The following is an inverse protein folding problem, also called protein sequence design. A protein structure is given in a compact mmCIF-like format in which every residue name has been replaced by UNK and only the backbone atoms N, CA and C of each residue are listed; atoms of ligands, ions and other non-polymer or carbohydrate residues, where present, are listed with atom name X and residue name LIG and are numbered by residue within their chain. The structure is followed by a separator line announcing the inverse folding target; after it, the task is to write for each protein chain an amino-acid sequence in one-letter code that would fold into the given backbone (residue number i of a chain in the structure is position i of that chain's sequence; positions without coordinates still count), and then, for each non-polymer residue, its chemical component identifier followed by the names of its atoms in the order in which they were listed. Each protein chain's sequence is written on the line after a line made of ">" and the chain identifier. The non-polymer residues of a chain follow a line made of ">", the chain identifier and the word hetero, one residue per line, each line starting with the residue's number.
data_IF_870704852225
#
_entry.id   IF_870704852225
#
_cell.length_a   1.000
_cell.length_b   1.000
_cell.length_c   1.000
_cell.angle_alpha   90.00
_cell.angle_beta   90.00
_cell.angle_gamma   90.00
#
_symmetry.space_group_name_H-M   'P 1'
#
loop_
_entity.id
_entity.type
_entity.pdbx_description
1 polymer ?
#
# COMPACT_ATOMS: atom_id res chain seq x y z
N UNK A 1 23.92 -5.24 7.96
CA UNK A 1 22.70 -4.45 8.14
C UNK A 1 21.55 -4.58 9.08
N UNK A 2 21.40 -3.79 10.44
CA UNK A 2 20.45 -3.16 11.47
C UNK A 2 19.24 -3.31 11.51
N UNK A 3 18.31 -4.35 11.08
CA UNK A 3 17.05 -3.85 11.25
C UNK A 3 16.23 -3.64 12.27
N UNK A 4 15.80 -2.18 12.24
CA UNK A 4 15.07 -1.49 13.08
C UNK A 4 14.19 -1.97 13.47
N UNK A 5 13.67 -1.89 14.82
CA UNK A 5 12.06 -2.81 15.38
C UNK A 5 11.54 -1.24 15.42
N UNK A 6 10.06 -1.46 14.82
CA UNK A 6 9.02 0.30 15.06
C UNK A 6 8.86 -0.58 16.49
N UNK A 7 8.41 0.27 17.12
CA UNK A 7 7.73 0.83 18.49
C UNK A 7 5.72 1.12 17.61
N UNK A 8 5.22 0.82 18.99
CA UNK A 8 3.75 1.47 18.74
C UNK A 8 3.63 2.58 18.65
N UNK A 9 4.31 3.40 19.27
CA UNK A 9 4.36 4.84 19.34
C UNK A 9 4.67 5.40 17.96
N UNK A 10 5.86 5.15 17.87
CA UNK A 10 6.48 5.24 16.11
C UNK A 10 6.05 5.09 15.30
N UNK A 11 4.79 3.88 15.27
CA UNK A 11 4.19 3.69 14.36
C UNK A 11 2.52 4.23 14.29
N UNK A 12 1.97 4.68 15.47
CA UNK A 12 0.92 5.72 15.50
C UNK A 12 1.48 6.76 14.67
N UNK A 13 2.73 7.83 15.32
CA UNK A 13 3.23 8.63 14.95
C UNK A 13 3.32 8.63 12.92
N UNK A 14 3.76 7.80 12.83
CA UNK A 14 3.92 7.83 11.29
C UNK A 14 2.39 7.79 10.71
N UNK A 15 1.61 7.39 10.73
CA UNK A 15 0.09 7.12 10.58
C UNK A 15 -0.47 8.81 10.72
N UNK A 16 -0.41 9.37 11.38
CA UNK A 16 -0.30 10.62 11.80
C UNK A 16 0.45 12.03 10.52
N UNK A 17 1.34 11.29 10.80
CA UNK A 17 2.27 12.45 9.70
C UNK A 17 1.93 11.94 8.05
N UNK A 18 1.60 10.75 7.68
CA UNK A 18 1.30 9.95 6.44
C UNK A 18 0.05 11.04 6.61
N UNK A 19 -1.00 11.37 7.21
CA UNK A 19 -2.33 11.96 7.10
C UNK A 19 -2.22 13.28 6.93
N UNK A 20 -1.21 14.31 7.75
CA UNK A 20 -1.00 15.21 7.36
C UNK A 20 -0.28 15.92 5.75
N UNK A 21 1.08 14.81 5.92
CA UNK A 21 1.17 14.76 4.44
C UNK A 21 0.31 14.70 3.18
N UNK A 22 -0.57 13.58 3.67
CA UNK A 22 -1.99 13.35 2.33
C UNK A 22 -2.79 14.87 2.20
N UNK A 23 -2.69 15.65 3.44
CA UNK A 23 -3.98 16.87 3.49
C UNK A 23 -2.75 17.99 2.48
N UNK A 24 -1.78 18.10 3.18
CA UNK A 24 -1.16 18.89 2.09
C UNK A 24 -0.81 18.92 0.47
N UNK A 25 -0.76 17.16 -0.15
CA UNK A 25 -0.60 17.46 -1.35
C UNK A 25 -2.00 17.68 -1.85
N UNK A 26 -3.10 17.02 -0.78
CA UNK A 26 -5.05 17.55 -1.77
C UNK A 26 -4.77 18.79 -1.49
N UNK A 27 -4.34 19.37 -0.95
CA UNK A 27 -4.45 21.30 -0.61
C UNK A 27 -3.47 21.69 -1.80
N UNK A 28 -2.58 21.33 -2.38
CA UNK A 28 -1.65 21.33 -3.35
C UNK A 28 -2.14 21.67 -4.78
N UNK A 29 -3.64 20.26 -4.61
CA UNK A 29 -3.44 19.96 -5.87
C UNK A 29 -5.44 20.13 -6.01
N UNK A 30 -6.14 21.56 -5.42
CA UNK A 30 -7.53 21.29 -5.47
C UNK A 30 -8.42 20.33 -6.53
N UNK A 31 -9.60 19.39 -6.09
CA UNK A 31 -9.85 18.60 -7.14
C UNK A 31 -9.06 17.85 -7.81
N UNK A 32 -7.76 17.08 -7.56
CA UNK A 32 -7.55 16.04 -8.20
C UNK A 32 -7.10 15.03 -7.00
N UNK A 33 -6.85 13.69 -7.63
CA UNK A 33 -6.97 12.40 -7.09
C UNK A 33 -5.50 11.69 -6.41
N UNK A 34 -5.35 11.58 -4.96
CA UNK A 34 -4.41 11.14 -4.46
C UNK A 34 -4.25 9.70 -4.66
N UNK A 35 -3.23 8.74 -4.56
CA UNK A 35 -3.16 7.50 -4.70
C UNK A 35 -1.92 7.68 -3.84
N UNK A 36 -2.16 6.73 -2.93
CA UNK A 36 -0.91 6.37 -1.41
C UNK A 36 -0.64 5.03 -1.66
N UNK A 37 0.73 4.62 -1.52
CA UNK A 37 1.22 3.40 -1.58
C UNK A 37 2.25 3.50 -0.18
N UNK A 38 1.51 2.16 0.40
CA UNK A 38 2.11 1.34 1.69
C UNK A 38 2.14 -0.35 1.24
N UNK A 39 3.99 -0.29 2.15
CA UNK A 39 3.70 -2.02 1.79
C UNK A 39 3.32 -2.77 3.18
N UNK A 40 2.79 -4.29 2.72
CA UNK A 40 2.18 -4.82 4.01
C UNK A 40 3.44 -5.99 4.63
N UNK A 41 3.73 -5.33 5.40
CA UNK A 41 4.87 -5.89 6.14
C UNK A 41 4.54 -6.22 7.52
N UNK A 42 4.14 -7.50 7.93
CA UNK A 42 3.72 -7.78 9.06
C UNK A 42 5.15 -7.72 10.28
N UNK A 43 4.82 -7.28 11.36
CA UNK A 43 5.59 -7.63 12.80
C UNK A 43 6.49 -5.98 12.75
N UNK A 44 7.65 -6.04 13.54
CA UNK A 44 8.09 -4.96 14.07
C UNK A 44 8.96 -4.57 12.99
N UNK A 45 9.64 -5.45 12.01
CA UNK A 45 10.49 -4.50 11.01
C UNK A 45 9.86 -4.25 10.00
N UNK A 46 10.16 -2.83 9.84
CA UNK A 46 8.81 -2.65 8.51
C UNK A 46 9.77 -1.92 7.16
N UNK A 47 10.92 -1.87 7.50
CA UNK A 47 11.98 -1.58 6.12
C UNK A 47 13.21 -2.24 6.51
N UNK A 48 13.47 -3.35 5.43
CA UNK A 48 14.55 -4.26 5.12
C UNK A 48 14.56 -4.35 3.54
N UNK A 49 15.36 -5.37 3.29
CA UNK A 49 15.58 -5.98 1.55
C UNK A 49 14.22 -6.25 1.00
N UNK A 50 13.35 -7.13 1.68
CA UNK A 50 11.79 -7.91 1.46
C UNK A 50 11.19 -6.17 0.94
N UNK A 51 10.95 -5.42 1.88
CA UNK A 51 9.74 -4.47 2.03
C UNK A 51 10.40 -3.51 0.67
N UNK A 52 11.69 -3.56 0.51
CA UNK A 52 12.36 -2.27 -0.57
C UNK A 52 11.75 -3.31 -2.05
N UNK A 53 12.08 -4.24 -2.04
CA UNK A 53 11.74 -5.25 -3.59
C UNK A 53 10.19 -5.06 -3.51
N UNK A 54 9.53 -4.92 -2.85
CA UNK A 54 7.96 -4.41 -2.56
C UNK A 54 7.64 -3.51 -3.16
N UNK A 55 7.93 -2.48 -2.88
CA UNK A 55 8.12 -0.81 -2.92
C UNK A 55 8.22 -0.77 -4.42
N UNK A 56 9.69 -0.85 -4.86
CA UNK A 56 10.11 -0.64 -5.82
C UNK A 56 9.44 -1.86 -6.81
N UNK A 57 8.91 -2.47 -7.09
CA UNK A 57 7.65 -3.51 -7.65
C UNK A 57 6.21 -2.59 -7.72
N UNK A 58 5.94 -1.79 -6.61
CA UNK A 58 4.88 -1.16 -6.68
C UNK A 58 4.80 -0.03 -7.48
N UNK A 59 5.85 0.56 -7.32
CA UNK A 59 6.38 1.90 -7.75
C UNK A 59 6.51 1.90 -9.37
N UNK A 60 7.29 0.61 -9.77
CA UNK A 60 7.49 0.62 -10.90
C UNK A 60 5.73 0.32 -12.03
N UNK A 61 4.74 -0.48 -11.04
CA UNK A 61 3.37 -0.81 -11.44
C UNK A 61 2.60 0.40 -11.49
N UNK A 62 2.60 1.31 -10.53
CA UNK A 62 2.45 2.03 -10.56
C UNK A 62 2.40 3.37 -11.57
N UNK A 63 3.90 4.02 -12.07
CA UNK A 63 4.22 4.58 -13.08
C UNK A 63 3.94 4.51 -14.28
N UNK A 64 3.57 2.65 -14.28
CA UNK A 64 3.54 2.23 -15.70
C UNK A 64 1.99 2.45 -15.84
N UNK A 65 1.07 2.63 -15.14
CA UNK A 65 -0.36 2.51 -14.78
C UNK A 65 -1.02 3.68 -14.96
N UNK A 66 -0.02 4.51 -14.20
CA UNK A 66 -0.62 6.21 -13.96
C UNK A 66 0.41 6.95 -14.98
N UNK A 67 1.09 6.70 -15.44
CA UNK A 67 2.25 7.20 -16.81
C UNK A 67 2.08 8.72 -17.02
N UNK A 68 1.60 9.09 -17.93
CA UNK A 68 1.18 10.41 -18.31
C UNK A 68 1.05 11.46 -17.84
N UNK A 69 -0.46 10.78 -17.30
CA UNK A 69 -1.58 11.42 -16.30
C UNK A 69 -0.96 11.43 -15.12
N UNK A 70 -0.06 11.33 -14.77
CA UNK A 70 0.95 11.80 -13.28
C UNK A 70 1.18 13.08 -13.62
N UNK A 71 0.69 14.09 -11.99
CA UNK A 71 1.19 15.34 -11.54
C UNK A 71 2.03 15.41 -11.10
N UNK A 72 2.14 14.77 -10.00
CA UNK A 72 3.28 14.97 -8.56
C UNK A 72 3.50 13.24 -8.32
N UNK A 73 4.56 13.09 -7.79
CA UNK A 73 5.30 12.03 -7.81
C UNK A 73 5.83 12.15 -6.55
N UNK A 74 5.99 11.38 -5.27
CA UNK A 74 6.83 11.29 -4.02
C UNK A 74 7.20 10.31 -3.61
N UNK A 75 8.51 9.95 -3.13
CA UNK A 75 8.61 8.88 -2.24
C UNK A 75 9.19 9.14 -0.98
N UNK A 76 8.70 8.33 0.11
CA UNK A 76 9.72 8.72 1.08
C UNK A 76 10.07 7.35 2.05
N UNK A 77 11.49 7.53 2.04
CA UNK A 77 12.27 5.76 2.75
C UNK A 77 12.22 6.06 4.12
N UNK A 78 11.40 5.33 5.13
CA UNK A 78 11.06 6.08 6.22
C UNK A 78 11.51 4.42 7.28
N UNK A 79 11.60 4.76 8.15
CA UNK A 79 12.60 3.67 9.19
C UNK A 79 10.91 2.89 9.50
N UNK A 80 9.97 3.73 9.31
CA UNK A 80 8.26 2.95 9.46
C UNK A 80 8.29 2.58 8.12
N UNK A 81 8.68 2.07 7.07
CA UNK A 81 8.40 1.61 5.82
C UNK A 81 8.25 2.53 4.49
N UNK A 82 8.37 2.36 3.90
CA UNK A 82 8.43 3.05 2.48
C UNK A 82 7.07 3.65 2.11
N UNK A 83 6.85 4.56 1.60
CA UNK A 83 5.31 5.38 1.27
C UNK A 83 5.47 5.68 0.44
N UNK A 84 4.97 6.01 -1.15
CA UNK A 84 4.62 6.63 -2.27
C UNK A 84 3.60 7.19 -2.18
N UNK A 85 3.35 8.93 -3.04
CA UNK A 85 2.37 9.56 -3.38
C UNK A 85 1.99 9.70 -4.56
N UNK A 86 0.82 9.49 -4.84
CA UNK A 86 0.55 9.88 -6.78
C UNK A 86 -0.44 11.00 -6.53
N UNK A 87 0.14 12.30 -7.33
CA UNK A 87 -1.18 12.68 -7.89
C UNK A 87 -1.46 13.37 -9.11
N UNK A 88 -3.33 12.69 -9.54
CA UNK A 88 -3.56 12.55 -10.81
C UNK A 88 -5.01 13.17 -11.29
N UNK A 89 -5.14 13.65 -11.88
CA UNK A 89 -6.51 14.17 -12.83
C UNK A 89 -7.29 12.91 -13.07
N UNK A 90 -7.14 12.63 -12.76
CA UNK A 90 -7.99 11.04 -13.12
C UNK A 90 -8.96 11.07 -12.36
N UNK A 91 -10.83 10.65 -11.89
CA UNK A 91 -11.28 10.77 -10.77
C UNK A 91 -10.99 9.50 -10.10
N UNK A 92 -11.56 9.95 -8.94
CA UNK A 92 -11.39 8.79 -7.67
C UNK A 92 -12.04 7.13 -7.80
N UNK A 93 -12.70 7.18 -8.38
CA UNK A 93 -13.66 6.08 -9.18
C UNK A 93 -12.53 5.10 -10.17
N UNK A 94 -11.93 6.19 -11.36
CA UNK A 94 -10.72 5.45 -11.83
C UNK A 94 -9.57 5.28 -11.09
N UNK A 95 -9.32 6.23 -10.53
CA UNK A 95 -7.73 5.73 -9.81
C UNK A 95 -7.93 4.39 -8.67
N UNK A 96 -9.34 4.34 -8.55
CA UNK A 96 -9.59 2.89 -7.33
C UNK A 96 -9.64 1.67 -7.89
N UNK A 97 -10.18 1.37 -9.61
CA UNK A 97 -10.32 0.45 -10.10
C UNK A 97 -8.80 0.36 -10.63
N UNK A 98 -7.97 0.82 -10.73
CA UNK A 98 -6.79 1.12 -11.61
C UNK A 98 -6.25 0.64 -10.51
N UNK A 99 -5.72 0.99 -9.18
CA UNK A 99 -5.58 0.57 -8.03
C UNK A 99 -5.67 -1.27 -7.78
N UNK A 100 -6.73 -1.18 -7.39
CA UNK A 100 -7.46 -2.46 -7.29
C UNK A 100 -6.90 -3.75 -8.49
N UNK A 101 -6.92 -3.39 -9.70
CA UNK A 101 -6.18 -4.23 -10.80
C UNK A 101 -5.00 -4.41 -10.54
N UNK A 102 -3.98 -3.41 -9.78
CA UNK A 102 -2.67 -3.68 -10.07
C UNK A 102 -2.80 -4.46 -8.16
N UNK A 103 -3.37 -4.23 -7.88
CA UNK A 103 -3.60 -4.69 -6.35
C UNK A 103 -3.72 -6.69 -7.19
N UNK A 104 -4.76 -6.95 -7.67
CA UNK A 104 -5.57 -8.17 -8.19
C UNK A 104 -4.62 -9.05 -8.73
N UNK A 105 -3.62 -8.16 -9.66
CA UNK A 105 -3.38 -8.95 -11.05
C UNK A 105 -1.34 -8.54 -10.72
N UNK A 106 -1.16 -8.10 -10.16
CA UNK A 106 0.67 -8.12 -9.71
C UNK A 106 0.71 -9.29 -9.01
N UNK A 107 1.76 -9.93 -9.45
CA UNK A 107 1.96 -11.36 -8.08
C UNK A 107 2.49 -10.65 -6.92
N UNK A 108 3.37 -9.71 -6.90
CA UNK A 108 3.19 -9.11 -5.31
C UNK A 108 2.24 -8.21 -4.85
N UNK A 109 0.94 -8.11 -5.71
CA UNK A 109 0.21 -7.11 -5.23
C UNK A 109 -0.94 -7.44 -4.20
N UNK A 110 -0.52 -8.24 -3.62
CA UNK A 110 -1.53 -8.70 -2.21
C UNK A 110 -0.30 -7.96 -1.06
N UNK A 111 0.77 -7.71 -1.30
CA UNK A 111 1.73 -6.81 -0.23
C UNK A 111 1.26 -5.36 -1.02
N UNK A 112 1.42 -5.04 -1.38
CA UNK A 112 0.52 -3.53 -2.08
C UNK A 112 -0.40 -3.19 -1.55
N UNK A 113 -0.51 -2.11 -0.43
CA UNK A 113 -1.30 -1.13 0.11
C UNK A 113 -1.48 -0.35 -0.74
N UNK A 114 -2.63 0.13 -1.54
CA UNK A 114 -2.47 1.38 -2.60
C UNK A 114 -4.55 1.76 -2.26
N UNK A 115 -3.97 3.16 -1.47
CA UNK A 115 -4.99 3.72 -0.77
C UNK A 115 -5.34 4.92 -2.40
N UNK A 116 -6.91 5.41 -2.64
CA UNK A 116 -7.28 6.26 -3.17
C UNK A 116 -7.85 7.53 -2.17
N UNK A 117 -7.54 8.46 -2.34
CA UNK A 117 -7.49 9.21 -1.05
C UNK A 117 -8.83 10.48 -1.25
N UNK A 118 -10.03 10.42 -1.22
CA UNK A 118 -10.60 11.87 -1.57
C UNK A 118 -10.58 13.09 -0.67
N UNK A 119 -11.42 13.99 -1.39
CA UNK A 119 -11.06 15.40 -0.72
C UNK A 119 -10.91 15.57 0.65
N UNK A 120 -11.68 14.69 1.33
CA UNK A 120 -12.10 14.49 2.78
C UNK A 120 -10.81 14.27 3.23
N UNK A 121 -10.02 13.48 2.83
CA UNK A 121 -8.91 12.57 3.10
C UNK A 121 -9.43 11.07 3.96
N UNK A 122 -10.37 10.85 3.50
CA UNK A 122 -10.90 9.50 3.73
C UNK A 122 -10.67 8.31 1.82
N UNK A 123 -10.11 7.17 2.57
CA UNK A 123 -9.79 5.85 1.75
C UNK A 123 -10.51 5.37 1.74
N UNK A 124 -10.63 5.40 0.18
CA UNK A 124 -11.79 4.84 -0.78
C UNK A 124 -11.86 2.97 -0.62
N UNK A 125 -13.30 2.81 -0.60
CA UNK A 125 -13.24 1.03 -0.30
C UNK A 125 -13.37 0.51 -1.60
N UNK A 126 -12.98 -0.73 -1.90
CA UNK A 126 -13.32 -1.52 -2.91
C UNK A 126 -14.63 -1.51 -3.10
N UNK A 127 -15.53 -1.57 -2.42
CA UNK A 127 -17.20 -2.08 -2.26
C UNK A 127 -17.43 -0.76 -3.07
N UNK A 128 -17.07 0.29 -2.93
CA UNK A 128 -17.47 2.13 -3.47
C UNK A 128 -17.08 1.58 -4.86
N UNK A 129 -17.05 0.84 -5.67
CA UNK A 129 -16.30 0.79 -7.03
C UNK A 129 -16.70 -0.76 -7.24
N UNK A 130 -18.19 -1.27 -6.44
CA UNK A 130 -18.34 -2.72 -6.72
C UNK A 130 -17.36 -3.63 -6.99
N UNK A 131 -16.09 -3.75 -6.32
CA UNK A 131 -15.57 -4.63 -6.13
C UNK A 131 -15.55 -5.19 -4.79
N UNK A 132 -15.55 -6.65 -4.82
CA UNK A 132 -14.80 -7.47 -3.46
C UNK A 132 -14.27 -7.29 -2.59
N UNK A 133 -14.14 -6.89 -1.31
CA UNK A 133 -12.69 -6.71 -0.31
C UNK A 133 -12.01 -8.01 -0.67
N UNK A 134 -10.91 -7.66 -0.10
CA UNK A 134 -9.27 -8.14 -0.17
C UNK A 134 -9.42 -9.65 0.30
N UNK A 135 -9.11 -10.51 -0.57
CA UNK A 135 -8.73 -11.78 0.36
C UNK A 135 -7.57 -11.66 1.52
N UNK A 136 -7.76 -12.46 2.35
CA UNK A 136 -6.35 -12.84 2.62
C UNK A 136 -5.25 -13.38 2.28
N UNK A 137 -3.80 -12.76 2.96
CA UNK A 137 -2.22 -13.09 2.50
C UNK A 137 -2.32 -14.73 2.12
N UNK A 138 -3.07 -15.14 3.33
CA UNK A 138 -2.68 -17.08 3.45
C UNK A 138 -3.83 -17.58 3.14
N UNK A 139 -5.13 -17.41 3.04
CA UNK A 139 -6.34 -18.06 2.50
C UNK A 139 -7.34 -17.00 1.88
N UNK A 140 -8.68 -17.89 1.42
CA UNK A 140 -9.66 -17.39 0.69
C UNK A 140 -10.44 -16.54 1.13
N UNK A 141 -10.40 -16.48 2.43
CA UNK A 141 -11.18 -15.41 3.52
C UNK A 141 -10.78 -14.16 3.38
N UNK A 142 -11.83 -13.18 3.55
CA UNK A 142 -11.46 -11.43 3.81
C UNK A 142 -10.55 -11.46 4.48
N UNK A 143 -9.44 -10.74 4.10
CA UNK A 143 -8.26 -10.12 4.77
C UNK A 143 -8.69 -9.83 5.92
N UNK A 144 -9.63 -8.55 6.54
CA UNK A 144 -10.44 -7.92 7.50
C UNK A 144 -10.59 -9.25 8.68
N UNK A 145 -11.69 -10.10 7.74
CA UNK A 145 -11.40 -11.45 8.97
C UNK A 145 -10.64 -12.18 9.78
N UNK A 146 -9.23 -12.06 8.86
CA UNK A 146 -7.95 -12.82 9.32
C UNK A 146 -7.69 -12.44 10.33
N UNK A 147 -7.26 -10.74 9.94
CA UNK A 147 -6.95 -10.22 10.61
C UNK A 147 -7.37 -9.78 12.15
N UNK A 148 -8.61 -9.70 11.91
CA UNK A 148 -9.35 -9.48 13.72
C UNK A 148 -9.56 -10.86 14.50
N UNK A 149 -9.48 -11.97 13.76
CA UNK A 149 -9.45 -13.35 14.67
C UNK A 149 -8.39 -13.97 14.71
N UNK A 150 -6.87 -13.38 14.03
CA UNK A 150 -5.33 -13.38 14.05
C UNK A 150 -5.71 -15.28 13.40
N UNK A 151 -6.16 -15.54 12.90
CA UNK A 151 -5.94 -16.45 12.13
C UNK A 151 -4.89 -17.30 11.39
N UNK A 152 -4.07 -16.53 11.22
CA UNK A 152 -2.58 -17.31 10.67
C UNK A 152 -1.30 -16.82 11.92
N UNK A 153 -0.85 -17.27 12.09
CA UNK A 153 0.95 -17.27 12.95
C UNK A 153 1.55 -16.13 11.74
N UNK A 154 2.68 -15.59 12.66
CA UNK A 154 3.41 -14.31 11.81
C UNK A 154 4.58 -15.48 11.29
N UNK A 155 4.45 -16.73 12.14
CA UNK A 155 5.63 -17.47 10.90
C UNK A 155 4.85 -17.92 9.26
N UNK A 156 3.45 -18.41 9.45
CA UNK A 156 3.00 -18.72 8.16
C UNK A 156 2.38 -17.24 7.45
N UNK A 157 2.99 -16.00 8.02
CA UNK A 157 2.15 -14.54 7.15
C UNK A 157 3.96 -14.69 6.06
N UNK A 158 5.00 -14.76 7.50
CA UNK A 158 6.11 -14.49 7.12
C UNK A 158 6.69 -15.51 5.56
N UNK A 159 6.39 -16.87 6.19
CA UNK A 159 6.96 -17.74 5.17
C UNK A 159 6.01 -17.46 3.58
N UNK A 160 4.86 -17.24 3.88
CA UNK A 160 4.06 -16.58 2.38
C UNK A 160 4.61 -15.55 1.94
N UNK A 161 5.10 -14.36 2.39
CA UNK A 161 5.62 -13.85 2.43
C UNK A 161 7.61 -13.82 1.64
N UNK A 162 7.76 -14.66 1.93
CA UNK A 162 8.83 -15.05 1.55
C UNK A 162 8.61 -16.05 -0.16
N UNK A 163 8.10 -16.39 0.07
CA UNK A 163 7.42 -17.52 -0.92
C UNK A 163 7.35 -16.35 -2.36
N UNK A 164 6.31 -15.53 -2.14
CA UNK A 164 5.99 -14.89 -2.95
C UNK A 164 7.14 -13.85 -3.50
N UNK A 165 8.15 -13.43 -2.89
CA UNK A 165 9.40 -12.46 -3.10
C UNK A 165 10.06 -13.65 -3.66
N UNK A 166 10.48 -14.80 -3.56
CA UNK A 166 11.65 -15.42 -3.84
C UNK A 166 11.23 -16.27 -5.52
N UNK A 167 9.73 -16.18 -5.72
CA UNK A 167 9.35 -17.05 -6.75
C UNK A 167 9.36 -15.31 -7.82
N UNK A 168 9.28 -14.37 -7.22
CA UNK A 168 9.00 -12.80 -8.36
C UNK A 168 10.60 -12.78 -8.66
N UNK A 169 11.54 -12.92 -7.68
CA UNK A 169 12.80 -12.30 -8.43
C UNK A 169 13.70 -13.52 -8.81
N UNK A 170 13.04 -14.73 -9.21
CA UNK A 170 13.68 -15.52 -10.18
C UNK A 170 13.11 -15.47 -11.47
#
# INVERSE_FOLDING_TARGET
>A
MFFMEITLDQLLASREERASFQKELLKGYPGKTLVCLTVIMPGKVKRNLQSLVVAQAAVTALVSAFGDSMLKFRLRDLPTGYEAYLVTPLSNEEAKKETCRIEDTHPLGRLFDLDVIDADGVPMSRESVGLSPRKCLVCDNEARYCMRNRTHTMAELTAKIDEMIESYVR
#
